data_IF_761858490230
#
_entry.id   IF_761858490230
#
_cell.length_a   1.000
_cell.length_b   1.000
_cell.length_c   1.000
_cell.angle_alpha   90.00
_cell.angle_beta   90.00
_cell.angle_gamma   90.00
#
_symmetry.space_group_name_H-M   'P 1'
#
loop_
_entity.id
_entity.type
_entity.pdbx_description
1 polymer ?
#
# COMPACT_ATOMS: atom_id res chain seq x y z
N UNK A 1 -7.31 -22.64 12.22
CA UNK A 1 -5.87 -21.75 11.71
C UNK A 1 -5.40 -21.53 9.73
N UNK A 2 -5.66 -20.38 9.77
CA UNK A 2 -5.56 -19.22 8.79
C UNK A 2 -4.52 -20.67 7.82
N UNK A 3 -5.14 -20.94 6.51
CA UNK A 3 -3.89 -21.10 5.36
C UNK A 3 -3.28 -19.58 4.86
N UNK A 4 -2.07 -19.98 3.86
CA UNK A 4 -1.47 -18.65 3.19
C UNK A 4 -2.24 -17.65 2.82
N UNK A 5 -3.25 -18.93 1.53
CA UNK A 5 -4.43 -18.30 0.96
C UNK A 5 -5.09 -16.89 1.97
N UNK A 6 -5.53 -17.54 3.11
CA UNK A 6 -6.31 -16.50 3.47
C UNK A 6 -5.92 -15.35 3.94
N UNK A 7 -4.76 -15.50 4.41
CA UNK A 7 -3.55 -14.57 5.05
C UNK A 7 -3.18 -13.43 4.05
N UNK A 8 -3.09 -14.15 2.99
CA UNK A 8 -2.58 -13.06 1.41
C UNK A 8 -4.03 -12.50 1.15
N UNK A 9 -5.39 -12.85 0.98
CA UNK A 9 -6.49 -12.30 0.66
C UNK A 9 -6.84 -11.61 2.44
N UNK A 10 -6.82 -11.54 3.58
CA UNK A 10 -6.30 -10.34 4.47
C UNK A 10 -5.71 -9.54 4.42
N UNK A 11 -4.64 -9.61 3.96
CA UNK A 11 -3.20 -8.81 3.57
C UNK A 11 -3.78 -7.44 2.24
N UNK A 12 -4.26 -8.23 1.48
CA UNK A 12 -4.55 -7.68 -0.06
C UNK A 12 -5.85 -6.84 0.34
N UNK A 13 -6.93 -7.55 0.77
CA UNK A 13 -7.71 -6.26 1.80
C UNK A 13 -7.61 -5.05 2.53
N UNK A 14 -6.18 -5.08 3.10
CA UNK A 14 -5.97 -4.06 4.08
C UNK A 14 -5.12 -3.04 2.89
N UNK A 15 -4.07 -3.66 1.80
CA UNK A 15 -3.77 -2.91 1.09
C UNK A 15 -4.54 -1.93 0.52
N UNK A 16 -6.04 -2.58 0.11
CA UNK A 16 -6.79 -1.77 -0.52
C UNK A 16 -7.64 -0.34 0.82
N UNK A 17 -7.72 -0.89 1.95
CA UNK A 17 -8.00 -0.28 2.37
C UNK A 17 -7.27 0.93 2.62
N UNK A 18 -5.61 0.63 2.49
CA UNK A 18 -4.48 1.32 3.04
C UNK A 18 -4.74 2.61 1.62
N UNK A 19 -4.52 2.20 0.53
CA UNK A 19 -4.87 2.89 -0.51
C UNK A 19 -6.09 4.01 -0.69
N UNK A 20 -7.35 3.11 -0.09
CA UNK A 20 -8.32 4.18 -0.27
C UNK A 20 -8.00 5.64 0.85
N UNK A 21 -7.60 5.35 1.74
CA UNK A 21 -7.10 6.31 2.62
C UNK A 21 -6.11 7.13 1.85
N UNK A 22 -5.32 6.71 1.10
CA UNK A 22 -3.96 7.90 0.64
C UNK A 22 -4.56 8.20 -0.21
N UNK A 23 -5.49 7.68 -1.18
CA UNK A 23 -6.59 8.71 -2.11
C UNK A 23 -7.51 9.70 -1.39
N UNK A 24 -7.99 9.47 -0.36
CA UNK A 24 -8.77 10.03 0.77
C UNK A 24 -7.81 11.81 0.79
N UNK A 25 -6.53 11.25 1.34
CA UNK A 25 -6.12 12.30 2.10
C UNK A 25 -5.20 12.96 0.66
N UNK A 26 -5.29 12.73 -0.38
CA UNK A 26 -4.66 13.47 -1.89
C UNK A 26 -6.41 14.17 -1.57
N UNK A 27 -6.98 13.53 -1.98
CA UNK A 27 -8.21 14.62 -2.49
C UNK A 27 -8.31 15.78 -1.33
N UNK A 28 -8.68 15.45 -0.15
CA UNK A 28 -8.68 16.34 0.82
C UNK A 28 -7.97 17.34 0.81
N UNK A 29 -5.78 16.88 0.47
CA UNK A 29 -5.47 18.15 0.03
C UNK A 29 -5.54 19.55 -1.13
N UNK A 30 -6.12 18.55 -2.42
CA UNK A 30 -6.42 19.29 -2.99
C UNK A 30 -7.94 20.00 -3.16
N UNK A 31 -8.63 19.71 -2.36
CA UNK A 31 -10.10 20.43 -1.64
C UNK A 31 -9.48 21.13 -0.49
N UNK A 32 -8.52 21.92 -0.05
CA UNK A 32 -8.37 22.80 0.82
C UNK A 32 -7.56 23.83 0.56
N UNK A 33 -8.16 24.85 0.63
CA UNK A 33 -7.29 25.96 1.06
C UNK A 33 -6.11 26.56 2.03
N UNK A 34 -5.85 25.39 2.63
CA UNK A 34 -4.88 25.35 4.13
C UNK A 34 -4.00 25.01 3.52
N UNK A 35 -2.73 26.16 3.54
CA UNK A 35 -1.57 25.39 3.13
C UNK A 35 -1.06 24.96 4.14
N UNK A 36 -1.40 24.51 5.67
CA UNK A 36 -0.78 24.18 6.61
C UNK A 36 -1.91 22.26 6.37
N UNK A 37 -2.94 22.31 6.31
CA UNK A 37 -3.78 21.49 5.99
C UNK A 37 -3.57 20.65 4.63
N UNK A 38 -2.89 21.01 4.03
CA UNK A 38 -2.46 20.98 2.54
C UNK A 38 -1.11 19.95 2.94
N UNK A 39 -0.55 20.41 3.40
CA UNK A 39 1.01 19.56 4.40
C UNK A 39 0.33 18.55 4.81
N UNK A 40 -0.34 18.52 6.14
CA UNK A 40 -1.06 17.51 6.54
C UNK A 40 -1.31 16.20 6.13
N UNK A 41 -2.18 16.29 5.16
CA UNK A 41 -2.75 15.57 4.32
C UNK A 41 -1.79 15.04 3.49
N UNK A 42 -1.23 15.88 3.15
CA UNK A 42 -0.11 15.07 2.15
C UNK A 42 0.88 14.09 2.99
N UNK A 43 1.18 14.56 4.14
CA UNK A 43 2.00 13.70 5.21
C UNK A 43 1.31 12.37 5.49
N UNK A 44 -0.05 12.95 5.49
CA UNK A 44 -0.88 10.82 5.76
C UNK A 44 -1.10 10.39 4.85
N UNK A 45 -1.07 11.20 4.03
CA UNK A 45 -1.00 10.26 2.72
C UNK A 45 0.25 9.43 2.23
N UNK A 46 1.36 9.90 2.43
CA UNK A 46 2.89 9.26 2.10
C UNK A 46 2.84 8.08 3.29
N UNK A 47 2.54 8.46 4.90
CA UNK A 47 2.40 7.62 5.64
C UNK A 47 1.57 5.96 5.04
N UNK A 48 0.21 6.49 4.79
CA UNK A 48 -0.45 5.16 4.23
C UNK A 48 0.60 4.64 2.84
N UNK A 49 0.92 5.24 1.91
CA UNK A 49 1.59 4.63 0.78
C UNK A 49 2.79 3.79 1.43
N UNK A 50 3.31 4.18 2.26
CA UNK A 50 4.35 3.39 3.17
C UNK A 50 3.87 2.15 3.91
N UNK A 51 2.44 2.18 4.53
CA UNK A 51 1.78 1.37 5.01
C UNK A 51 1.50 0.11 3.66
N UNK A 52 0.64 0.62 2.95
CA UNK A 52 0.85 -0.14 1.87
C UNK A 52 1.72 -1.57 1.37
N UNK A 53 3.00 -0.17 1.13
CA UNK A 53 4.55 -0.85 0.78
C UNK A 53 4.59 -1.86 1.18
N UNK A 54 4.49 -2.09 2.75
CA UNK A 54 5.16 -3.13 3.91
C UNK A 54 3.86 -3.80 3.47
N UNK A 55 2.54 -3.85 3.65
CA UNK A 55 2.05 -4.77 3.59
C UNK A 55 2.14 -5.68 1.84
N UNK A 56 2.76 -4.72 0.84
CA UNK A 56 2.76 -5.66 -0.28
C UNK A 56 4.19 -6.60 0.10
N UNK A 57 4.65 -6.04 0.47
CA UNK A 57 6.43 -6.73 0.86
C UNK A 57 5.63 -8.15 2.26
N UNK A 58 4.94 -8.28 2.92
CA UNK A 58 3.98 -9.22 3.88
C UNK A 58 3.37 -10.10 2.41
N UNK A 59 2.68 -9.77 1.98
CA UNK A 59 2.46 -10.44 0.63
C UNK A 59 3.17 -11.46 -0.02
N UNK A 60 3.95 -10.66 -0.73
CA UNK A 60 5.60 -11.05 -1.08
C UNK A 60 5.75 -12.33 -0.27
N UNK A 61 5.97 -11.81 0.76
CA UNK A 61 6.59 -13.02 1.76
C UNK A 61 6.26 -14.54 2.07
N UNK A 62 5.02 -14.51 1.48
CA UNK A 62 4.25 -15.31 1.39
C UNK A 62 3.52 -16.03 0.30
N UNK A 63 4.25 -15.60 -0.90
CA UNK A 63 4.22 -15.82 -2.23
C UNK A 63 2.39 -15.51 -2.90
N UNK A 64 1.75 -14.34 -2.07
CA UNK A 64 0.70 -13.93 -2.88
C UNK A 64 0.80 -12.94 -4.14
N UNK A 65 1.73 -12.21 -3.82
CA UNK A 65 2.17 -11.23 -5.24
C UNK A 65 2.66 -11.19 -6.44
N UNK A 66 3.58 -12.55 -6.44
CA UNK A 66 4.50 -12.96 -7.27
C UNK A 66 3.99 -12.89 -8.66
N UNK A 67 2.67 -13.40 -9.24
CA UNK A 67 2.61 -13.30 -10.28
C UNK A 67 1.99 -12.39 -10.57
N UNK A 68 2.42 -10.54 -10.00
CA UNK A 68 2.36 -9.43 -11.00
C UNK A 68 3.03 -9.02 -10.49
N UNK A 69 3.04 -7.08 -9.77
CA UNK A 69 3.45 -6.47 -9.64
C UNK A 69 4.16 -6.69 -8.42
N UNK A 70 4.45 -7.83 -7.64
CA UNK A 70 5.73 -8.00 -6.99
C UNK A 70 6.40 -8.62 -7.59
N UNK A 71 6.28 -9.76 -8.77
CA UNK A 71 7.16 -10.48 -9.51
C UNK A 71 8.13 -9.21 -9.98
N UNK A 72 7.19 -8.51 -10.94
CA UNK A 72 8.08 -7.23 -11.30
C UNK A 72 9.08 -6.64 -10.76
N UNK A 73 8.93 -5.86 -9.75
CA UNK A 73 9.68 -5.53 -8.41
C UNK A 73 10.18 -6.52 -8.02
N UNK A 74 10.49 -7.63 -7.64
CA UNK A 74 11.08 -8.69 -6.98
C UNK A 74 12.24 -9.26 -7.45
N UNK A 75 11.56 -9.14 -9.03
CA UNK A 75 12.13 -9.97 -9.74
C UNK A 75 13.49 -9.03 -10.42
N UNK A 76 13.13 -8.39 -10.64
CA UNK A 76 14.03 -6.93 -10.81
C UNK A 76 15.15 -6.99 -9.52
N UNK A 77 14.82 -7.50 -8.55
CA UNK A 77 16.05 -7.12 -7.58
C UNK A 77 16.76 -8.30 -7.43
N UNK A 78 16.00 -9.54 -7.76
CA UNK A 78 16.36 -10.66 -7.75
C UNK A 78 17.46 -10.96 -8.71
N UNK A 79 17.11 -10.43 -9.78
CA UNK A 79 18.40 -10.20 -11.38
C UNK A 79 19.56 -9.26 -11.17
N UNK A 80 18.96 -8.60 -10.23
CA UNK A 80 20.86 -8.06 -9.75
C UNK A 80 21.13 -8.25 -8.87
#
# INVERSE_FOLDING_TARGET
METNNEIINDLKGLVNIVNDGKEGYESAAEATDSIELQGLFLKYSAQRAGYAMELKDHIATHGGGSENDSGGILGALHRT
#
